data_IF_562845141268
#
_entry.id   IF_562845141268
#
_cell.length_a   1.000
_cell.length_b   1.000
_cell.length_c   1.000
_cell.angle_alpha   90.00
_cell.angle_beta   90.00
_cell.angle_gamma   90.00
#
_symmetry.space_group_name_H-M   'P 1'
#
loop_
_entity.id
_entity.type
_entity.pdbx_description
1 polymer ?
#
# COMPACT_ATOMS: atom_id res chain seq x y z
N UNK A 1 -24.58 10.48 19.80
CA UNK A 1 -23.01 10.26 18.88
C UNK A 1 -22.95 8.92 17.90
N UNK A 2 -23.33 9.33 16.52
CA UNK A 2 -23.18 8.71 15.37
C UNK A 2 -21.62 7.55 15.75
N UNK A 3 -21.84 6.69 16.09
CA UNK A 3 -20.95 5.16 16.37
C UNK A 3 -19.77 5.36 14.54
N UNK A 4 -19.00 6.10 14.40
CA UNK A 4 -18.48 6.05 12.99
C UNK A 4 -17.81 4.84 12.92
N UNK A 5 -18.63 3.61 12.30
CA UNK A 5 -17.55 2.61 11.69
C UNK A 5 -16.50 2.77 10.68
N UNK A 6 -15.46 2.40 11.64
CA UNK A 6 -14.07 3.12 11.21
C UNK A 6 -13.69 1.42 10.63
N UNK A 7 -13.22 1.33 9.06
CA UNK A 7 -12.14 -0.03 8.86
C UNK A 7 -10.54 0.31 8.19
N UNK A 8 -9.63 -0.20 8.93
CA UNK A 8 -8.36 -0.07 8.03
C UNK A 8 -8.09 -1.10 6.82
N UNK A 9 -7.90 -0.53 5.73
CA UNK A 9 -7.60 -0.97 4.61
C UNK A 9 -6.43 -0.79 4.62
N UNK A 10 -5.32 -2.35 3.94
CA UNK A 10 -4.06 -2.72 3.82
C UNK A 10 -4.01 -2.81 2.29
N UNK A 11 -3.25 -2.35 1.21
CA UNK A 11 -3.71 -2.45 0.05
C UNK A 11 -2.05 -2.94 -0.51
N UNK A 12 -1.54 -4.00 -0.50
CA UNK A 12 -0.19 -4.73 -1.07
C UNK A 12 -0.43 -4.89 -2.30
N UNK A 13 0.87 -4.08 -3.12
CA UNK A 13 1.28 -4.15 -4.32
C UNK A 13 2.34 -4.86 -4.48
N UNK A 14 2.11 -5.61 -5.85
CA UNK A 14 3.60 -6.51 -6.27
C UNK A 14 3.88 -6.26 -7.82
N UNK A 15 4.99 -5.71 -7.95
CA UNK A 15 5.61 -4.85 -9.00
C UNK A 15 6.89 -5.45 -9.57
N UNK A 16 6.86 -5.82 -10.58
CA UNK A 16 8.16 -6.78 -11.51
C UNK A 16 8.93 -5.96 -12.23
N UNK A 17 10.07 -5.23 -11.73
CA UNK A 17 10.98 -4.01 -12.58
C UNK A 17 11.99 -4.83 -13.29
N UNK A 18 12.39 -4.82 -14.39
CA UNK A 18 13.34 -5.45 -15.27
C UNK A 18 14.50 -4.52 -15.78
N UNK A 19 15.53 -4.81 -16.27
CA UNK A 19 16.55 -4.00 -16.79
C UNK A 19 17.60 -2.87 -15.85
N UNK A 20 17.02 -2.93 -14.61
CA UNK A 20 17.79 -2.20 -13.31
C UNK A 20 19.29 -2.72 -12.84
N UNK A 21 20.34 -1.21 -12.78
CA UNK A 21 21.46 -1.60 -12.73
C UNK A 21 21.63 -1.53 -10.88
N UNK A 22 20.79 -1.41 -10.24
CA UNK A 22 20.98 -0.88 -8.85
C UNK A 22 19.65 -1.29 -7.98
N UNK A 23 19.89 -1.66 -6.99
CA UNK A 23 18.98 -1.52 -5.70
C UNK A 23 17.09 -0.39 -5.09
N UNK A 24 18.48 0.81 -5.35
CA UNK A 24 17.42 1.80 -4.68
C UNK A 24 16.75 2.60 -6.50
N UNK A 25 17.21 2.17 -7.59
CA UNK A 25 17.04 2.70 -8.78
C UNK A 25 15.26 1.80 -8.83
N UNK A 26 16.01 0.38 -8.41
CA UNK A 26 14.39 -1.13 -8.40
C UNK A 26 13.16 -0.12 -8.03
N UNK A 27 13.35 0.55 -6.74
CA UNK A 27 11.89 0.79 -5.95
C UNK A 27 12.01 2.47 -6.54
N UNK A 28 12.63 2.80 -7.24
CA UNK A 28 11.96 3.93 -8.05
C UNK A 28 11.15 3.65 -9.05
N UNK A 29 11.99 3.39 -9.79
CA UNK A 29 10.89 2.42 -10.94
C UNK A 29 9.69 1.93 -10.91
N UNK A 30 10.08 1.23 -9.59
CA UNK A 30 8.88 0.23 -8.92
C UNK A 30 7.61 1.20 -8.21
N UNK A 31 7.59 2.58 -7.73
CA UNK A 31 6.91 3.05 -7.78
C UNK A 31 6.03 3.83 -9.05
N UNK A 32 6.91 4.54 -9.73
CA UNK A 32 6.89 4.92 -10.92
C UNK A 32 5.59 4.21 -11.85
N UNK A 33 6.19 2.68 -12.08
CA UNK A 33 4.99 1.80 -12.92
C UNK A 33 3.90 1.63 -11.95
N UNK A 34 3.90 1.25 -10.55
CA UNK A 34 2.59 1.49 -9.60
C UNK A 34 2.08 2.92 -9.67
N UNK A 35 2.36 3.97 -9.87
CA UNK A 35 1.92 5.46 -9.82
C UNK A 35 0.87 5.41 -11.78
N UNK A 36 2.19 4.67 -12.80
CA UNK A 36 1.25 4.94 -14.11
C UNK A 36 -0.20 3.89 -14.10
N UNK A 37 0.10 2.08 -13.54
CA UNK A 37 -1.03 1.55 -13.23
C UNK A 37 -2.48 2.05 -12.64
N UNK A 38 -1.97 2.62 -11.39
CA UNK A 38 -2.94 3.58 -10.61
C UNK A 38 -3.86 4.55 -11.33
N UNK A 39 -3.22 5.24 -11.94
CA UNK A 39 -3.75 6.24 -13.16
C UNK A 39 -4.32 5.68 -14.80
N UNK A 40 -3.83 4.60 -14.78
CA UNK A 40 -4.61 3.82 -16.18
C UNK A 40 -5.94 3.50 -15.54
N UNK A 41 -6.51 3.40 -14.75
CA UNK A 41 -7.54 2.63 -14.29
C UNK A 41 -7.99 0.89 -14.56
N UNK A 42 -6.74 0.44 -14.77
CA UNK A 42 -6.76 -0.81 -14.78
C UNK A 42 -6.76 -1.88 -13.64
N UNK A 43 -7.21 -2.96 -13.77
CA UNK A 43 -7.08 -3.71 -12.46
C UNK A 43 -6.11 -3.97 -12.65
N UNK A 44 -5.28 -3.81 -11.07
CA UNK A 44 -4.02 -4.28 -10.46
C UNK A 44 -4.30 -5.21 -9.69
N UNK A 45 -3.08 -5.99 -9.79
CA UNK A 45 -3.17 -7.45 -9.42
C UNK A 45 -2.29 -6.73 -7.53
N UNK A 46 -3.50 -6.76 -6.66
CA UNK A 46 -3.50 -6.24 -5.04
C UNK A 46 -3.87 -7.61 -4.76
N UNK A 47 -3.13 -7.44 -2.97
CA UNK A 47 -3.69 -8.22 -2.24
C UNK A 47 -4.14 -7.14 -1.09
N UNK A 48 -5.42 -7.36 -1.00
CA UNK A 48 -6.44 -6.48 -0.35
C UNK A 48 -6.56 -6.73 1.19
N UNK A 49 -6.32 -6.50 2.52
CA UNK A 49 -6.42 -6.64 3.99
C UNK A 49 -7.50 -5.93 4.60
N UNK A 50 -9.05 -6.29 5.03
CA UNK A 50 -10.17 -5.45 5.48
C UNK A 50 -10.29 -5.65 6.66
N UNK A 51 -9.59 -4.68 7.79
CA UNK A 51 -10.41 -5.38 9.46
C UNK A 51 -10.96 -4.20 10.29
N UNK A 52 -11.69 -4.08 10.98
CA UNK A 52 -12.58 -3.62 11.09
C UNK A 52 -11.71 -2.75 12.64
N UNK A 53 -11.74 -1.36 12.86
CA UNK A 53 -11.17 -0.74 13.61
C UNK A 53 -12.21 -0.77 14.77
N UNK A 54 -11.60 -1.72 15.71
CA UNK A 54 -12.79 -2.27 17.18
C UNK A 54 -12.35 -1.41 18.52
N UNK A 55 -10.94 -0.72 18.53
CA UNK A 55 -10.05 0.13 19.58
C UNK A 55 -9.23 1.51 18.78
N UNK A 56 -9.31 2.16 19.29
CA UNK A 56 -8.58 3.62 18.23
C UNK A 56 -7.40 3.83 18.77
N UNK A 57 -7.10 2.28 20.06
CA UNK A 57 -5.73 2.29 20.09
C UNK A 57 -4.38 1.84 19.94
N UNK A 58 -4.66 0.91 18.65
CA UNK A 58 -4.14 0.21 18.24
C UNK A 58 -3.02 1.35 16.50
N UNK A 59 -2.37 2.56 18.03
CA UNK A 59 -1.28 2.94 16.79
C UNK A 59 -0.13 1.85 16.17
N UNK A 60 -0.80 0.90 15.51
CA UNK A 60 -0.17 -0.17 14.64
C UNK A 60 0.46 0.70 13.54
N UNK A 61 1.86 0.61 13.61
CA UNK A 61 3.23 1.43 12.66
C UNK A 61 2.54 1.19 11.26
N UNK A 62 2.15 1.83 10.45
CA UNK A 62 1.71 2.25 8.98
C UNK A 62 3.07 1.65 8.71
N UNK A 63 3.76 0.52 8.39
CA UNK A 63 5.05 -0.02 7.51
C UNK A 63 6.11 -0.04 8.73
N UNK A 64 5.82 -0.75 10.45
CA UNK A 64 7.05 -0.94 10.91
C UNK A 64 7.83 0.10 11.36
N UNK A 65 8.03 1.22 11.14
CA UNK A 65 9.00 2.71 11.01
C UNK A 65 8.10 3.28 11.83
N UNK A 66 9.17 3.07 13.48
CA UNK A 66 8.53 4.74 14.49
C UNK A 66 9.99 5.55 14.27
N UNK A 67 9.55 6.34 14.08
CA UNK A 67 10.05 7.98 14.24
C UNK A 67 10.45 8.26 15.51
#
# INVERSE_FOLDING_TARGET
>A
MRSTTQWLVTLKFRVTVSGIQSKDDSVAEGLEQLRQMLSSGEDIPMDANVRRITNLVEDEPIFGVRW
#
